data_IF_334133187260
#
_entry.id   IF_334133187260
#
_cell.length_a   1.000
_cell.length_b   1.000
_cell.length_c   1.000
_cell.angle_alpha   90.00
_cell.angle_beta   90.00
_cell.angle_gamma   90.00
#
_symmetry.space_group_name_H-M   'P 1'
#
loop_
_entity.id
_entity.type
_entity.pdbx_description
1 polymer ?
#
# COMPACT_ATOMS: atom_id res chain seq x y z
N UNK A 1 -59.88 -9.69 -13.58
CA UNK A 1 -61.01 -9.48 -12.96
C UNK A 1 -61.03 -8.28 -13.07
N UNK A 2 -61.49 -7.10 -13.79
CA UNK A 2 -61.24 -5.78 -13.60
C UNK A 2 -62.20 -5.33 -12.53
N UNK A 3 -61.94 -4.21 -11.70
CA UNK A 3 -62.46 -2.88 -11.57
C UNK A 3 -61.86 -1.90 -10.95
N UNK A 4 -62.05 -0.91 -11.69
CA UNK A 4 -61.49 0.48 -11.78
C UNK A 4 -62.67 1.82 -11.85
N UNK A 5 -62.81 2.63 -11.04
CA UNK A 5 -63.06 3.85 -10.77
C UNK A 5 -63.02 4.44 -9.37
N UNK A 6 -63.19 5.96 -9.23
CA UNK A 6 -63.29 7.26 -10.07
C UNK A 6 -62.55 8.22 -9.83
N UNK A 7 -62.04 9.26 -10.44
CA UNK A 7 -61.52 10.95 -9.94
C UNK A 7 -62.21 12.09 -9.53
N UNK A 8 -61.39 12.79 -8.75
CA UNK A 8 -61.52 14.51 -8.94
C UNK A 8 -62.20 14.45 -7.65
N UNK A 9 -61.72 16.32 -7.45
CA UNK A 9 -60.92 17.49 -7.54
C UNK A 9 -60.51 18.23 -6.36
N UNK A 10 -59.19 19.33 -6.53
CA UNK A 10 -59.46 20.10 -5.58
C UNK A 10 -59.93 21.59 -5.98
N UNK A 11 -59.92 22.50 -4.75
CA UNK A 11 -58.45 23.04 -3.80
C UNK A 11 -58.89 23.76 -3.01
N UNK A 12 -57.56 24.64 -1.95
CA UNK A 12 -57.60 26.23 -1.46
C UNK A 12 -58.12 26.39 -0.32
N UNK A 13 -57.63 26.93 0.54
CA UNK A 13 -56.54 27.98 0.88
C UNK A 13 -56.58 28.28 2.22
N UNK A 14 -55.27 28.87 2.12
CA UNK A 14 -55.08 30.17 3.88
C UNK A 14 -55.02 30.17 5.14
N UNK A 15 -53.76 30.02 5.81
CA UNK A 15 -53.43 30.96 6.42
C UNK A 15 -53.36 30.54 8.47
N UNK A 16 -51.75 30.36 8.73
CA UNK A 16 -51.03 30.91 9.66
C UNK A 16 -50.27 31.72 9.63
N UNK A 17 -49.52 32.78 9.93
CA UNK A 17 -48.97 33.10 10.84
C UNK A 17 -47.41 32.72 11.27
N UNK A 18 -46.10 33.53 11.01
CA UNK A 18 -45.02 33.77 10.71
C UNK A 18 -44.59 33.60 12.49
N UNK A 19 -43.24 33.31 12.78
CA UNK A 19 -42.41 33.42 13.85
C UNK A 19 -40.70 33.54 13.21
N UNK A 20 -40.09 33.82 13.16
CA UNK A 20 -38.94 34.30 12.83
C UNK A 20 -38.03 33.72 14.12
N UNK A 21 -37.02 32.82 13.14
CA UNK A 21 -35.28 32.23 14.57
C UNK A 21 -35.12 32.54 12.90
N UNK A 22 -33.84 33.57 12.80
CA UNK A 22 -32.50 33.79 12.65
C UNK A 22 -31.29 33.04 13.40
N UNK A 23 -30.84 32.50 12.89
CA UNK A 23 -29.61 32.20 13.17
C UNK A 23 -29.23 30.73 12.72
N UNK A 24 -28.50 30.77 11.47
CA UNK A 24 -28.08 29.57 10.60
C UNK A 24 -26.86 29.57 9.90
N UNK A 25 -26.24 30.69 9.57
CA UNK A 25 -25.25 31.22 8.97
C UNK A 25 -23.93 31.47 8.91
N UNK A 26 -23.39 30.90 10.66
CA UNK A 26 -22.24 31.94 11.37
C UNK A 26 -21.93 29.81 10.87
N UNK A 27 -22.46 29.15 11.46
CA UNK A 27 -21.55 27.35 11.91
C UNK A 27 -20.85 26.99 10.22
N UNK A 28 -21.82 27.31 9.17
CA UNK A 28 -21.30 26.84 8.10
C UNK A 28 -20.63 27.48 7.23
N UNK A 29 -20.02 28.95 7.94
CA UNK A 29 -19.04 29.72 7.13
C UNK A 29 -17.52 29.17 8.01
N UNK A 30 -17.83 29.17 9.32
CA UNK A 30 -16.61 28.42 10.18
C UNK A 30 -16.42 27.42 10.02
N UNK A 31 -17.38 25.95 9.49
CA UNK A 31 -16.44 24.56 9.13
C UNK A 31 -16.22 24.89 7.11
N UNK A 32 -16.41 25.81 6.72
CA UNK A 32 -16.05 25.93 4.78
C UNK A 32 -14.65 26.72 4.99
N UNK A 33 -14.09 27.49 5.95
CA UNK A 33 -13.01 27.88 6.42
C UNK A 33 -11.89 27.00 6.46
N UNK A 34 -12.37 26.26 7.95
CA UNK A 34 -11.40 25.32 8.25
C UNK A 34 -11.13 24.19 7.13
N UNK A 35 -11.94 23.74 6.57
CA UNK A 35 -11.93 22.87 5.27
C UNK A 35 -11.09 23.80 4.53
N UNK A 36 -11.02 24.86 4.02
CA UNK A 36 -10.01 25.92 3.01
C UNK A 36 -8.74 25.83 3.76
N UNK A 37 -8.75 25.80 4.37
CA UNK A 37 -7.36 26.20 5.40
C UNK A 37 -6.56 25.09 5.77
N UNK A 38 -7.48 23.93 5.90
CA UNK A 38 -6.73 22.50 5.91
C UNK A 38 -6.39 22.02 4.97
N UNK A 39 -6.91 22.04 3.52
CA UNK A 39 -6.65 21.47 2.13
C UNK A 39 -5.41 22.43 1.78
N UNK A 40 -5.27 23.80 2.25
CA UNK A 40 -4.11 24.41 1.70
C UNK A 40 -2.97 24.20 2.69
N UNK A 41 -3.38 23.71 3.61
CA UNK A 41 -1.56 23.20 4.08
C UNK A 41 -1.39 21.44 3.66
N UNK A 42 -2.28 21.11 3.45
CA UNK A 42 -1.69 19.60 2.72
C UNK A 42 -1.54 19.60 1.60
N UNK A 43 -1.99 20.59 0.73
CA UNK A 43 -1.48 20.69 -0.38
C UNK A 43 0.39 21.46 -0.42
N UNK A 44 0.18 21.91 0.49
CA UNK A 44 1.83 23.11 0.41
C UNK A 44 2.90 22.00 1.29
N UNK A 45 2.30 20.93 1.94
CA UNK A 45 3.18 19.76 2.44
C UNK A 45 3.52 18.59 1.44
N UNK A 46 2.42 18.33 0.37
CA UNK A 46 2.73 17.52 -0.76
C UNK A 46 3.88 17.86 -1.73
N UNK A 47 3.65 19.32 -1.75
CA UNK A 47 4.64 19.68 -2.65
C UNK A 47 5.97 19.60 -2.47
N UNK A 48 6.03 19.67 -0.89
CA UNK A 48 7.71 19.33 -0.75
C UNK A 48 7.74 18.03 -0.59
N UNK A 49 6.82 17.21 -0.18
CA UNK A 49 7.22 15.55 0.24
C UNK A 49 7.15 14.68 -0.90
N UNK A 50 6.64 15.36 -2.52
CA UNK A 50 6.75 14.37 -3.01
C UNK A 50 8.12 14.20 -4.39
N UNK A 51 8.86 15.87 -4.10
CA UNK A 51 10.22 15.46 -4.86
C UNK A 51 11.31 14.77 -4.02
N UNK A 52 11.00 14.52 -2.64
CA UNK A 52 11.92 14.15 -1.78
C UNK A 52 11.84 12.83 -1.53
N UNK A 53 10.75 11.57 -2.42
CA UNK A 53 10.18 10.40 -2.53
C UNK A 53 10.77 10.36 -3.96
N UNK A 54 10.43 11.15 -4.58
CA UNK A 54 11.41 10.66 -5.94
C UNK A 54 12.10 11.03 -6.70
N UNK A 55 12.88 11.69 -5.23
CA UNK A 55 14.58 11.52 -5.01
C UNK A 55 15.11 10.42 -5.09
N UNK A 56 14.83 9.66 -3.73
CA UNK A 56 14.81 8.52 -3.26
C UNK A 56 14.96 7.27 -4.09
N UNK A 57 13.74 7.38 -4.47
CA UNK A 57 13.71 6.36 -5.82
C UNK A 57 14.38 6.44 -7.62
N UNK A 58 14.60 7.14 -7.37
CA UNK A 58 15.46 7.70 -8.31
C UNK A 58 17.42 7.43 -8.04
N UNK A 59 17.33 7.86 -7.03
CA UNK A 59 18.38 7.11 -6.73
C UNK A 59 18.58 5.38 -6.70
N UNK A 60 18.10 4.82 -6.16
CA UNK A 60 17.76 3.62 -5.73
C UNK A 60 17.81 2.63 -7.34
N UNK A 61 17.15 3.69 -8.31
CA UNK A 61 16.61 2.97 -9.62
C UNK A 61 18.37 3.34 -10.08
N UNK A 62 18.71 4.15 -9.90
CA UNK A 62 20.19 4.03 -10.23
C UNK A 62 21.34 2.62 -9.82
N UNK A 63 21.06 2.47 -8.67
CA UNK A 63 21.63 1.65 -7.72
C UNK A 63 22.80 2.08 -7.15
N UNK A 64 22.48 3.41 -6.78
CA UNK A 64 23.62 4.38 -5.80
C UNK A 64 23.23 3.68 -4.26
N UNK A 65 21.88 2.73 -4.51
CA UNK A 65 21.83 2.17 -3.02
C UNK A 65 23.01 0.98 -2.24
N UNK A 66 23.73 0.49 -3.02
CA UNK A 66 24.67 -0.22 -3.23
C UNK A 66 26.07 0.58 -1.96
N UNK A 67 26.36 1.61 -2.40
CA UNK A 67 27.38 2.37 -1.87
C UNK A 67 26.68 3.57 -0.68
N UNK A 68 25.93 4.09 -0.80
CA UNK A 68 25.48 5.14 -0.13
C UNK A 68 23.44 4.58 0.55
N UNK A 69 23.79 4.63 1.93
CA UNK A 69 21.88 3.99 2.50
C UNK A 69 21.27 5.21 2.03
N UNK A 70 20.19 4.46 1.81
CA UNK A 70 18.86 5.36 1.07
C UNK A 70 17.96 5.15 1.90
N UNK A 71 17.09 6.23 2.68
CA UNK A 71 15.79 6.23 3.36
C UNK A 71 14.75 5.59 2.76
N UNK A 72 14.36 4.04 3.65
CA UNK A 72 13.23 3.16 3.27
C UNK A 72 12.49 2.78 3.91
N UNK A 73 11.24 2.58 4.05
CA UNK A 73 10.75 1.55 5.14
C UNK A 73 11.08 -0.08 4.79
N UNK A 74 11.03 -0.24 5.71
CA UNK A 74 11.45 -2.29 5.66
C UNK A 74 9.85 -2.89 6.08
N UNK A 75 9.36 -3.37 5.70
CA UNK A 75 7.86 -4.32 5.87
C UNK A 75 8.75 -6.05 6.62
N UNK A 76 8.99 -6.10 7.51
CA UNK A 76 9.61 -7.10 8.45
C UNK A 76 8.23 -7.72 9.51
N UNK A 77 8.58 -9.39 9.58
CA UNK A 77 7.24 -10.28 9.96
C UNK A 77 7.37 -11.78 9.94
N UNK A 78 6.80 -12.76 10.68
CA UNK A 78 6.78 -13.92 10.72
C UNK A 78 6.54 -14.56 9.57
N UNK A 79 6.29 -15.50 8.57
CA UNK A 79 5.78 -15.84 7.67
C UNK A 79 4.27 -16.01 8.40
N UNK A 80 2.67 -15.42 7.44
CA UNK A 80 1.58 -15.39 7.32
C UNK A 80 1.33 -14.75 8.98
N UNK A 81 2.26 -13.53 8.99
CA UNK A 81 1.94 -12.89 10.17
C UNK A 81 0.79 -11.32 9.68
N UNK A 82 0.48 -11.65 7.99
CA UNK A 82 -0.50 -10.31 7.68
C UNK A 82 0.22 -8.64 7.35
N UNK A 83 1.72 -9.51 6.66
CA UNK A 83 2.59 -8.10 5.82
C UNK A 83 1.55 -7.76 4.73
N UNK A 84 1.30 -8.67 4.01
CA UNK A 84 0.50 -8.69 2.54
C UNK A 84 -1.04 -7.57 2.37
N UNK A 85 -1.43 -8.10 3.63
CA UNK A 85 -2.80 -7.12 4.40
C UNK A 85 -2.53 -5.73 4.59
N UNK A 86 -1.72 -5.48 5.58
CA UNK A 86 -1.37 -4.30 5.93
C UNK A 86 -1.14 -3.44 4.46
N UNK A 87 0.35 -4.12 3.39
CA UNK A 87 0.30 -3.26 1.95
C UNK A 87 -0.75 -3.56 1.00
N UNK A 88 -1.54 -4.52 1.27
CA UNK A 88 -3.45 -3.88 0.30
C UNK A 88 -3.96 -2.83 0.95
N UNK A 89 -3.72 -3.20 1.95
CA UNK A 89 -4.78 -1.65 3.05
C UNK A 89 -4.52 -0.17 2.73
N UNK A 90 -2.90 -0.32 2.53
CA UNK A 90 -2.33 0.67 1.68
C UNK A 90 -2.16 1.20 0.37
N UNK A 91 -1.91 0.07 -0.25
CA UNK A 91 -1.44 -0.24 -1.70
C UNK A 91 -2.94 -0.10 -2.52
N UNK A 92 -4.50 -0.43 -2.10
CA UNK A 92 -5.42 -0.57 -2.56
C UNK A 92 -6.02 -2.13 -3.91
N UNK A 93 -4.29 -2.59 -4.04
CA UNK A 93 -3.97 -3.67 -4.70
C UNK A 93 -3.87 -4.83 -4.17
N UNK A 94 -4.47 -6.01 -4.80
CA UNK A 94 -4.33 -7.26 -4.25
C UNK A 94 -2.92 -7.72 -4.48
N UNK A 95 -2.38 -8.43 -3.52
CA UNK A 95 -0.67 -8.99 -3.63
C UNK A 95 -0.98 -10.54 -3.29
N UNK A 96 0.52 -11.02 -4.38
CA UNK A 96 0.56 -12.77 -3.67
C UNK A 96 -0.25 -12.73 -2.54
N UNK A 97 -0.59 -13.83 -2.66
CA UNK A 97 -1.14 -14.74 -1.35
C UNK A 97 -1.15 -16.37 -1.37
N UNK A 98 -0.86 -16.91 -0.84
CA UNK A 98 -0.92 -18.77 -0.49
C UNK A 98 -0.46 -19.24 0.39
N UNK A 99 0.00 -20.26 0.77
CA UNK A 99 0.62 -21.28 1.09
C UNK A 99 2.26 -21.28 0.79
N UNK A 100 3.15 -21.21 2.37
CA UNK A 100 4.03 -21.38 2.22
C UNK A 100 4.99 -19.69 1.70
N UNK A 101 6.23 -19.51 1.67
CA UNK A 101 7.07 -18.37 0.85
C UNK A 101 6.52 -17.91 -0.08
N UNK A 102 5.51 -16.82 0.18
CA UNK A 102 4.46 -16.22 -0.81
C UNK A 102 5.79 -15.21 -1.62
N UNK A 103 6.04 -13.99 -0.71
CA UNK A 103 6.93 -12.96 -1.14
C UNK A 103 8.37 -13.71 -1.50
N UNK A 104 8.79 -14.30 -2.49
CA UNK A 104 10.23 -14.68 -3.21
C UNK A 104 11.40 -13.97 -2.76
N UNK A 105 11.06 -12.69 -3.31
CA UNK A 105 11.83 -11.59 -3.40
C UNK A 105 11.95 -10.89 -2.86
N UNK A 106 12.01 -9.52 -2.68
CA UNK A 106 11.87 -8.08 -2.46
C UNK A 106 10.94 -7.31 -3.22
N UNK A 107 10.10 -6.70 -2.67
CA UNK A 107 9.38 -5.94 -3.43
C UNK A 107 9.25 -4.70 -3.04
N UNK A 108 9.45 -3.81 -4.04
CA UNK A 108 9.83 -2.10 -3.73
C UNK A 108 8.09 -1.83 -4.10
N UNK A 109 7.50 -1.24 -3.02
CA UNK A 109 5.91 -0.81 -2.96
C UNK A 109 6.31 0.85 -3.38
N UNK A 110 5.93 1.50 -4.63
CA UNK A 110 5.87 2.64 -4.57
C UNK A 110 4.16 2.73 -4.81
N UNK A 111 3.89 3.94 -3.80
CA UNK A 111 2.29 4.54 -3.91
C UNK A 111 2.41 6.13 -4.32
N UNK A 112 1.66 6.48 -5.31
CA UNK A 112 1.84 7.61 -5.85
C UNK A 112 0.38 8.20 -5.96
N UNK A 113 -0.21 9.80 -5.22
CA UNK A 113 -1.04 9.52 -4.81
C UNK A 113 -0.96 11.23 -6.51
N UNK A 114 -2.29 10.40 -7.45
CA UNK A 114 -2.75 11.75 -8.28
C UNK A 114 -3.25 12.40 -7.72
N UNK A 115 -3.10 13.71 -8.05
CA UNK A 115 -4.22 15.20 -7.65
C UNK A 115 -5.27 15.26 -8.83
N UNK A 116 -4.25 15.29 -10.29
CA UNK A 116 -5.01 15.81 -11.19
C UNK A 116 -6.02 14.49 -12.47
N UNK A 117 -5.47 13.77 -12.20
CA UNK A 117 -6.09 12.28 -12.78
C UNK A 117 -6.53 11.59 -11.95
N UNK A 118 -7.85 11.05 -12.16
CA UNK A 118 -8.46 9.82 -11.61
C UNK A 118 -8.31 8.34 -11.77
N UNK A 119 -7.32 8.60 -13.20
CA UNK A 119 -7.00 7.58 -13.73
C UNK A 119 -5.99 6.77 -12.55
N UNK A 120 -6.31 4.97 -12.73
CA UNK A 120 -5.47 4.31 -11.46
C UNK A 120 -4.34 3.76 -12.58
N UNK A 121 -3.02 3.55 -12.47
CA UNK A 121 -1.67 3.16 -12.69
C UNK A 121 -1.25 2.57 -12.67
N UNK A 122 -0.92 1.13 -12.95
CA UNK A 122 0.24 0.09 -12.27
C UNK A 122 1.09 0.13 -13.11
N UNK A 123 2.55 -0.22 -12.45
CA UNK A 123 3.74 -0.80 -13.14
C UNK A 123 4.19 -2.25 -12.60
N UNK A 124 4.96 -2.50 -12.92
CA UNK A 124 5.75 -3.87 -12.90
C UNK A 124 7.04 -3.92 -12.88
N UNK A 125 8.44 -3.20 -12.05
CA UNK A 125 9.43 -3.61 -12.98
C UNK A 125 10.43 -4.60 -12.62
N UNK A 126 11.17 -5.21 -13.35
CA UNK A 126 12.38 -6.04 -12.28
C UNK A 126 13.24 -6.52 -13.62
N UNK A 127 14.52 -6.14 -13.55
CA UNK A 127 15.73 -6.39 -14.87
C UNK A 127 15.68 -5.06 -14.96
N UNK A 128 15.83 -5.41 -16.17
CA UNK A 128 15.34 -4.09 -17.82
C UNK A 128 13.82 -4.50 -18.28
N UNK A 129 12.87 -4.87 -17.14
CA UNK A 129 11.84 -5.42 -17.98
C UNK A 129 10.89 -4.49 -17.20
N UNK A 130 10.19 -3.29 -17.45
CA UNK A 130 9.17 -3.17 -17.38
C UNK A 130 7.65 -3.50 -17.88
N UNK A 131 6.27 -3.58 -17.13
CA UNK A 131 5.43 -3.91 -17.56
C UNK A 131 4.30 -2.76 -17.41
N UNK A 132 3.53 -2.50 -18.09
CA UNK A 132 2.26 -1.67 -17.32
C UNK A 132 1.32 -2.21 -17.03
N UNK A 133 0.17 -2.18 -16.24
CA UNK A 133 -0.49 -2.39 -15.91
C UNK A 133 -2.09 -1.85 -15.89
N UNK A 134 -3.12 -2.44 -16.76
CA UNK A 134 -4.27 -1.05 -16.81
C UNK A 134 -5.28 -1.78 -15.88
N UNK A 135 -5.16 -2.45 -15.28
CA UNK A 135 -6.11 -2.78 -14.22
C UNK A 135 -5.44 -3.86 -12.99
N UNK A 136 -5.88 -2.61 -11.96
CA UNK A 136 -5.80 -3.32 -10.25
C UNK A 136 -5.83 -5.13 -10.01
N UNK A 137 -6.56 -5.48 -10.79
CA UNK A 137 -7.36 -6.93 -10.71
C UNK A 137 -5.92 -7.80 -11.47
N UNK A 138 -5.53 -7.23 -12.06
CA UNK A 138 -3.90 -8.33 -12.86
C UNK A 138 -2.48 -8.09 -11.92
N UNK A 139 -2.63 -7.32 -10.94
CA UNK A 139 -1.38 -6.52 -9.93
C UNK A 139 -0.81 -7.73 -9.59
N UNK A 140 -1.33 -8.89 -8.59
CA UNK A 140 -1.19 -9.74 -8.19
C UNK A 140 -0.57 -10.85 -9.04
N UNK A 141 -1.04 -11.09 -10.32
CA UNK A 141 -0.69 -11.90 -11.30
C UNK A 141 0.57 -11.37 -12.33
N UNK A 142 0.77 -10.20 -12.35
CA UNK A 142 2.17 -9.97 -13.03
C UNK A 142 3.12 -9.79 -11.73
N UNK A 143 3.07 -9.28 -10.61
CA UNK A 143 4.23 -9.39 -9.09
C UNK A 143 4.44 -11.06 -9.43
N UNK A 144 3.35 -11.79 -8.84
CA UNK A 144 3.87 -13.02 -9.34
C UNK A 144 4.64 -13.72 -9.90
N UNK A 145 3.93 -13.04 -11.37
CA UNK A 145 5.11 -13.38 -12.25
C UNK A 145 6.70 -13.14 -12.79
N UNK A 146 6.46 -12.05 -12.45
CA UNK A 146 7.90 -11.74 -12.12
C UNK A 146 8.64 -11.87 -11.38
N UNK A 147 7.98 -12.35 -9.92
CA UNK A 147 8.76 -13.12 -8.61
C UNK A 147 9.24 -14.54 -9.23
N UNK A 148 8.46 -15.38 -10.08
CA UNK A 148 8.71 -16.40 -10.47
C UNK A 148 9.58 -16.57 -11.94
N UNK A 149 9.87 -15.50 -12.18
CA UNK A 149 11.16 -15.42 -13.19
C UNK A 149 12.19 -15.13 -12.55
N UNK A 150 12.12 -14.59 -11.24
CA UNK A 150 13.98 -14.01 -10.59
C UNK A 150 13.94 -15.35 -9.53
N UNK A 151 13.07 -15.59 -8.74
CA UNK A 151 13.42 -16.84 -8.33
C UNK A 151 13.52 -17.98 -8.63
N UNK A 152 12.91 -18.73 -10.00
CA UNK A 152 12.86 -19.98 -10.44
C UNK A 152 11.54 -20.41 -10.33
N UNK A 153 11.70 -21.28 -11.46
CA UNK A 153 10.50 -22.66 -10.93
C UNK A 153 10.94 -23.27 -9.97
N UNK A 154 10.54 -22.92 -8.73
CA UNK A 154 11.30 -23.76 -7.43
C UNK A 154 10.08 -22.86 -6.37
N UNK A 155 10.75 -22.78 -4.92
CA UNK A 155 10.23 -22.77 -3.78
C UNK A 155 11.39 -21.34 -3.10
N UNK A 156 12.53 -21.64 -3.91
CA UNK A 156 14.25 -20.33 -3.71
C UNK A 156 13.34 -18.98 -3.66
N UNK A 157 14.31 -18.38 -2.86
CA UNK A 157 14.21 -16.76 -2.93
C UNK A 157 15.34 -16.10 -3.77
N UNK A 158 14.97 -15.12 -4.36
CA UNK A 158 16.17 -14.24 -4.64
C UNK A 158 16.44 -12.76 -4.15
N UNK A 159 17.43 -12.60 -4.29
CA UNK A 159 17.99 -11.45 -3.72
C UNK A 159 17.72 -9.61 -4.39
N UNK A 160 17.44 -10.24 -5.72
CA UNK A 160 16.67 -9.35 -7.19
C UNK A 160 15.38 -8.94 -6.59
N UNK A 161 15.24 -7.06 -6.84
CA UNK A 161 14.18 -7.02 -6.39
C UNK A 161 13.26 -6.33 -7.31
N UNK A 162 11.60 -6.88 -7.24
CA UNK A 162 10.65 -6.74 -8.04
C UNK A 162 10.28 -4.85 -7.57
N UNK A 163 9.83 -3.87 -8.38
CA UNK A 163 9.14 -2.68 -8.19
C UNK A 163 7.60 -2.81 -8.52
N UNK A 164 6.84 -2.47 -7.53
CA UNK A 164 5.36 -2.37 -8.35
C UNK A 164 5.19 -1.19 -8.22
N UNK A 165 4.77 0.04 -8.47
CA UNK A 165 4.50 1.07 -8.50
C UNK A 165 2.82 1.03 -8.78
N UNK A 166 2.28 1.72 -7.97
CA UNK A 166 0.67 2.00 -7.89
C UNK A 166 0.44 3.82 -7.77
N UNK A 167 -0.45 4.39 -8.92
CA UNK A 167 -0.43 5.82 -9.02
C UNK A 167 -2.20 5.79 -8.82
N UNK A 168 -2.72 6.91 -8.06
CA UNK A 168 -4.20 6.71 -7.55
C UNK A 168 -4.36 7.79 -6.81
N UNK A 169 -5.48 8.72 -7.18
CA UNK A 169 -5.92 9.68 -5.63
C UNK A 169 -6.13 8.80 -4.97
N UNK A 170 -6.56 7.74 -4.62
CA UNK A 170 -6.84 6.96 -3.12
C UNK A 170 -5.24 6.53 -2.30
N UNK A 171 -4.18 6.44 -3.21
CA UNK A 171 -3.41 6.06 -2.24
C UNK A 171 -2.23 7.13 -1.60
N UNK A 172 -1.31 6.94 0.09
CA UNK A 172 -0.72 7.74 0.02
C UNK A 172 0.54 8.17 -0.55
N UNK A 173 1.40 8.92 -0.41
CA UNK A 173 2.64 9.11 -1.55
C UNK A 173 3.93 8.25 -0.38
N UNK A 174 4.34 6.67 -0.70
CA UNK A 174 4.93 6.34 -0.16
C UNK A 174 5.56 5.11 -0.85
N UNK A 175 6.69 5.11 -0.12
CA UNK A 175 7.65 3.64 -0.82
C UNK A 175 7.64 3.01 0.68
N UNK A 176 7.43 1.74 0.23
CA UNK A 176 7.81 0.51 0.82
C UNK A 176 9.20 -0.81 0.80
N UNK A 177 9.02 -1.34 1.15
CA UNK A 177 9.78 -2.87 0.75
C UNK A 177 9.16 -3.77 1.50
N UNK A 178 8.73 -4.87 1.02
CA UNK A 178 7.96 -5.85 1.44
C UNK A 178 9.11 -6.68 1.58
N UNK A 179 9.56 -7.65 2.46
CA UNK A 179 10.73 -8.98 2.63
C UNK A 179 10.12 -10.22 3.15
N UNK A 180 10.46 -11.07 2.29
CA UNK A 180 10.26 -12.32 2.67
C UNK A 180 9.82 -12.79 4.21
N UNK A 181 8.67 -13.81 4.58
CA UNK A 181 8.17 -13.73 5.71
C UNK A 181 9.42 -14.83 6.22
N UNK A 182 9.62 -14.29 7.62
CA UNK A 182 10.55 -15.57 8.67
C UNK A 182 10.18 -16.38 9.04
N UNK A 183 10.83 -17.66 8.14
CA UNK A 183 9.91 -19.44 8.35
C UNK A 183 11.44 -19.90 9.30
N UNK A 184 10.89 -20.85 10.60
CA UNK A 184 11.70 -21.53 11.02
C UNK A 184 11.78 -23.21 10.36
N UNK A 185 11.01 -23.75 9.31
CA UNK A 185 11.15 -24.51 8.99
C UNK A 185 10.81 -24.58 8.06
N UNK A 186 11.83 -25.45 6.63
CA UNK A 186 11.29 -25.58 5.38
C UNK A 186 10.14 -26.29 5.07
N UNK A 187 9.34 -25.47 4.34
CA UNK A 187 7.91 -26.14 3.79
C UNK A 187 7.68 -26.81 2.29
N UNK A 188 7.41 -28.10 2.27
CA UNK A 188 7.57 -29.14 0.94
C UNK A 188 8.80 -29.04 0.50
N UNK A 189 9.23 -28.26 -0.85
CA UNK A 189 10.42 -28.51 -1.66
C UNK A 189 11.84 -27.29 -1.41
N UNK A 190 11.35 -26.79 -0.05
CA UNK A 190 12.29 -25.43 0.08
C UNK A 190 13.66 -26.29 1.03
N UNK A 191 14.56 -25.46 0.46
CA UNK A 191 16.15 -25.72 0.51
C UNK A 191 16.01 -25.45 2.36
N UNK A 192 16.71 -26.40 2.91
CA UNK A 192 16.82 -26.44 4.18
C UNK A 192 16.91 -25.46 5.12
N UNK A 193 18.30 -24.93 4.87
CA UNK A 193 18.23 -23.40 4.91
C UNK A 193 17.68 -22.46 4.50
N UNK A 194 16.71 -22.22 3.90
CA UNK A 194 15.82 -21.04 3.39
C UNK A 194 15.40 -20.37 4.60
N UNK A 195 15.39 -20.35 5.69
CA UNK A 195 14.86 -19.70 6.97
C UNK A 195 16.50 -18.78 7.01
N UNK A 196 17.64 -19.44 7.11
CA UNK A 196 18.48 -18.65 7.21
C UNK A 196 19.07 -17.51 5.69
N UNK A 197 18.46 -18.16 4.57
CA UNK A 197 18.49 -17.52 3.33
C UNK A 197 17.88 -15.89 3.70
N UNK A 198 16.68 -16.08 4.12
CA UNK A 198 15.38 -15.30 4.56
C UNK A 198 16.05 -13.99 5.66
N UNK A 199 16.29 -14.81 6.64
CA UNK A 199 17.19 -13.90 7.73
C UNK A 199 17.98 -12.79 7.40
N UNK A 200 18.92 -13.73 6.32
CA UNK A 200 20.40 -12.67 5.79
C UNK A 200 19.77 -11.92 4.86
N UNK A 201 18.76 -12.53 3.82
CA UNK A 201 18.23 -10.80 3.18
C UNK A 201 17.49 -10.24 4.16
N UNK A 202 16.72 -10.13 5.06
CA UNK A 202 16.29 -9.23 5.70
C UNK A 202 17.47 -8.02 6.68
N UNK A 203 18.51 -8.90 6.78
CA UNK A 203 19.78 -7.94 7.67
C UNK A 203 20.00 -7.10 6.59
N UNK A 204 20.11 -7.63 5.58
CA UNK A 204 21.09 -6.27 4.80
C UNK A 204 19.82 -4.73 4.43
N UNK A 205 18.44 -5.36 4.59
CA UNK A 205 17.56 -3.88 4.50
C UNK A 205 17.57 -3.20 6.47
N UNK A 206 17.55 -4.34 6.94
CA UNK A 206 17.36 -3.51 8.62
C UNK A 206 18.22 -3.19 9.44
N UNK A 207 19.53 -3.48 8.85
CA UNK A 207 20.81 -3.17 10.07
C UNK A 207 21.14 -1.82 9.18
N UNK A 208 20.65 -1.03 8.32
CA UNK A 208 21.11 0.28 7.54
C UNK A 208 20.14 1.27 8.88
N UNK A 209 21.15 2.33 9.12
CA UNK A 209 20.65 3.29 10.01
C UNK A 209 19.41 4.18 9.50
N UNK A 210 19.37 4.46 8.00
CA UNK A 210 18.45 4.88 6.96
C UNK A 210 17.33 4.32 6.92
N UNK A 211 17.25 3.05 7.10
CA UNK A 211 16.05 2.10 7.02
C UNK A 211 15.16 2.07 8.45
N UNK A 212 14.36 2.35 8.20
CA UNK A 212 12.94 2.29 9.30
C UNK A 212 12.50 1.01 9.24
N UNK A 213 12.23 0.38 10.74
CA UNK A 213 11.73 -0.83 10.71
C UNK A 213 10.08 -1.30 10.64
N UNK A 214 9.45 -1.53 9.84
CA UNK A 214 7.88 -1.38 10.10
C UNK A 214 7.52 -3.60 10.61
N UNK A 215 7.70 -3.45 11.74
CA UNK A 215 7.17 -4.89 12.38
C UNK A 215 6.16 -5.16 12.73
N UNK A 216 5.34 -6.53 11.58
CA UNK A 216 4.07 -6.48 11.72
C UNK A 216 4.12 -8.19 12.72
N UNK A 217 3.18 -7.85 13.50
CA UNK A 217 2.74 -8.76 14.71
C UNK A 217 1.22 -9.22 14.56
N UNK A 218 1.30 -10.79 14.32
CA UNK A 218 -0.34 -10.87 15.42
C UNK A 218 -1.14 -10.70 16.35
N UNK A 219 -1.85 -10.08 16.49
CA UNK A 219 -2.74 -9.82 17.69
C UNK A 219 -3.03 -10.75 18.59
N UNK A 220 -2.86 -12.54 18.07
CA UNK A 220 -3.56 -13.34 18.83
C UNK A 220 -1.84 -14.30 19.13
N UNK A 221 -0.90 -13.69 18.69
CA UNK A 221 0.98 -14.10 18.97
C UNK A 221 1.60 -13.40 20.02
N UNK A 222 2.05 -14.05 21.06
CA UNK A 222 3.12 -13.49 22.22
C UNK A 222 3.98 -12.90 21.18
N UNK A 223 4.07 -11.19 21.70
CA UNK A 223 5.34 -10.45 20.94
C UNK A 223 6.47 -10.83 21.27
N UNK A 224 6.87 -11.40 22.67
CA UNK A 224 8.64 -12.11 22.69
C UNK A 224 8.66 -12.95 21.94
N UNK A 225 7.44 -13.74 21.20
CA UNK A 225 8.23 -15.15 20.78
C UNK A 225 8.27 -14.48 18.97
N UNK A 226 8.11 -13.36 18.92
CA UNK A 226 8.43 -13.14 17.02
C UNK A 226 9.75 -13.04 16.74
N UNK A 227 9.88 -13.58 15.87
CA UNK A 227 11.62 -13.47 14.96
C UNK A 227 11.95 -12.20 14.78
N UNK A 228 10.63 -11.70 14.23
CA UNK A 228 10.66 -10.22 13.41
C UNK A 228 11.40 -9.49 14.53
N UNK A 229 10.18 -9.20 15.71
CA UNK A 229 10.79 -8.22 16.54
C UNK A 229 12.26 -8.41 17.09
N UNK A 230 12.43 -9.26 17.30
CA UNK A 230 13.44 -9.87 17.66
C UNK A 230 14.77 -9.52 16.80
N UNK A 231 14.79 -9.78 15.39
CA UNK A 231 15.71 -9.20 14.49
C UNK A 231 15.64 -7.36 14.46
N UNK A 232 14.77 -7.17 14.68
CA UNK A 232 14.16 -5.04 14.36
C UNK A 232 15.17 -4.60 15.42
#
# INVERSE_FOLDING_TARGET
MVHSEAKMTRPDSASASKQQLLNGNADIQETNQKRSTEKNLCSQYEEKVRPCIDLIDSLRALGVEQDLALPAIAVIGDQSSGKSSVLEALSGVALPRGSGTVTRCPLVLKLKRLVKEDEWKGKVSYRDIEVEISNALDVEEQVRKAQNILAGEGVGISQELVTLEVSSPHVPDLTLIDLPGITRVAEGNQPSDIGRQIKTLIRKYIQRQETINLVVVPSNVDIATTEALSMA
#
